data_IF_598678052922
#
_entry.id   IF_598678052922
#
_cell.length_a   1.000
_cell.length_b   1.000
_cell.length_c   1.000
_cell.angle_alpha   90.00
_cell.angle_beta   90.00
_cell.angle_gamma   90.00
#
_symmetry.space_group_name_H-M   'P 1'
#
loop_
_entity.id
_entity.type
_entity.pdbx_description
1 polymer ?
#
# COMPACT_ATOMS: atom_id res chain seq x y z
N UNK A 1 1.12 -2.66 -0.15
CA UNK A 1 0.03 -2.69 -1.57
C UNK A 1 1.10 -4.07 -2.25
N UNK A 2 2.01 -3.88 -3.34
CA UNK A 2 2.63 -5.09 -4.34
C UNK A 2 3.39 -5.88 -3.43
N UNK A 3 4.27 -5.49 -2.58
CA UNK A 3 4.91 -7.04 -1.95
C UNK A 3 3.66 -7.68 -0.76
N UNK A 4 2.46 -7.34 -0.55
CA UNK A 4 1.66 -8.03 0.11
C UNK A 4 0.56 -8.67 -0.89
N UNK A 5 0.04 -7.82 -1.89
CA UNK A 5 -0.74 -8.63 -2.99
C UNK A 5 -0.62 -9.73 -3.74
N UNK A 6 0.51 -9.75 -4.58
CA UNK A 6 0.46 -10.80 -5.75
C UNK A 6 0.07 -11.95 -5.28
N UNK A 7 0.59 -12.55 -4.36
CA UNK A 7 0.29 -14.03 -3.51
C UNK A 7 -1.14 -14.23 -3.23
N UNK A 8 -1.67 -13.28 -2.48
CA UNK A 8 -3.59 -13.02 -2.51
C UNK A 8 -4.06 -13.27 -3.60
N UNK A 9 -3.81 -12.41 -4.90
CA UNK A 9 -4.50 -12.40 -5.76
C UNK A 9 -3.99 -13.32 -6.77
N UNK A 10 -3.50 -13.80 -6.91
CA UNK A 10 -2.46 -15.20 -7.32
C UNK A 10 -3.44 -16.57 -6.79
N UNK A 11 -3.67 -16.81 -5.57
CA UNK A 11 -4.13 -17.54 -5.22
C UNK A 11 -5.90 -17.88 -5.73
N UNK A 12 -6.50 -16.67 -5.74
CA UNK A 12 -7.80 -16.50 -6.25
C UNK A 12 -7.76 -16.76 -7.88
N UNK A 13 -6.65 -16.08 -8.60
CA UNK A 13 -7.12 -15.98 -9.98
C UNK A 13 -5.88 -17.05 -10.86
N UNK A 14 -4.79 -17.63 -10.02
CA UNK A 14 -4.00 -18.12 -10.61
C UNK A 14 -2.88 -17.41 -12.22
N UNK A 15 -2.84 -18.19 -12.95
CA UNK A 15 -2.13 -17.29 -14.54
C UNK A 15 -2.92 -15.74 -14.27
N UNK A 16 -4.05 -15.69 -14.60
CA UNK A 16 -4.44 -14.71 -14.86
C UNK A 16 -4.11 -13.37 -14.25
N UNK A 17 -3.35 -13.37 -12.56
CA UNK A 17 -3.44 -12.40 -11.66
C UNK A 17 -2.81 -11.27 -12.75
N UNK A 18 -1.95 -11.35 -13.43
CA UNK A 18 -1.11 -10.42 -13.85
C UNK A 18 -2.77 -9.49 -14.56
N UNK A 19 -3.39 -9.89 -15.30
CA UNK A 19 -4.47 -9.64 -16.28
C UNK A 19 -5.44 -8.94 -15.06
N UNK A 20 -5.80 -9.32 -13.88
CA UNK A 20 -6.15 -8.98 -12.66
C UNK A 20 -5.76 -7.05 -12.39
N UNK A 21 -4.42 -7.40 -12.14
CA UNK A 21 -3.58 -5.85 -11.93
C UNK A 21 -3.74 -4.89 -12.80
N UNK A 22 -4.03 -5.29 -14.47
CA UNK A 22 -3.87 -4.21 -15.48
C UNK A 22 -5.44 -3.61 -15.59
N UNK A 23 -6.54 -4.76 -15.25
CA UNK A 23 -7.86 -4.16 -14.55
C UNK A 23 -7.82 -3.30 -13.40
N UNK A 24 -7.44 -3.77 -12.26
CA UNK A 24 -7.00 -2.97 -11.25
C UNK A 24 -6.64 -1.59 -11.41
N UNK A 25 -5.36 -1.39 -12.46
CA UNK A 25 -5.00 -0.51 -13.17
C UNK A 25 -6.20 0.79 -13.83
N UNK A 26 -6.79 0.36 -14.36
CA UNK A 26 -7.55 0.62 -15.12
C UNK A 26 -8.70 1.73 -14.54
N UNK A 27 -9.23 0.61 -13.49
CA UNK A 27 -9.65 1.35 -12.51
C UNK A 27 -9.08 2.78 -11.46
N UNK A 28 -7.90 2.42 -11.19
CA UNK A 28 -7.51 3.30 -9.93
C UNK A 28 -6.99 4.95 -11.15
N UNK A 29 -6.51 4.32 -12.69
CA UNK A 29 -6.59 5.74 -13.63
C UNK A 29 -7.50 6.78 -13.42
N UNK A 30 -8.87 5.83 -13.85
CA UNK A 30 -9.97 6.78 -13.64
C UNK A 30 -10.78 7.43 -12.27
N UNK A 31 -9.95 6.92 -11.02
CA UNK A 31 -10.16 7.66 -9.91
C UNK A 31 -9.42 8.51 -9.45
N UNK A 32 -7.68 8.20 -10.50
CA UNK A 32 -6.77 9.45 -10.50
C UNK A 32 -6.60 10.64 -11.59
N UNK A 33 -7.57 10.55 -12.53
CA UNK A 33 -7.67 11.65 -13.49
C UNK A 33 -9.06 12.68 -12.26
N UNK A 34 -10.11 11.84 -11.67
CA UNK A 34 -10.87 12.18 -10.88
C UNK A 34 -10.37 13.43 -9.62
N UNK A 35 -9.12 12.81 -9.01
CA UNK A 35 -8.88 13.21 -8.21
C UNK A 35 -7.83 14.44 -8.54
N UNK A 36 -6.91 14.13 -9.56
CA UNK A 36 -6.27 15.60 -10.49
C UNK A 36 -7.28 16.19 -10.76
N UNK A 37 -8.47 16.40 -11.44
CA UNK A 37 -9.47 17.24 -12.16
C UNK A 37 -9.88 17.92 -10.86
N UNK A 38 -10.51 17.42 -9.66
CA UNK A 38 -10.56 18.26 -8.16
C UNK A 38 -9.71 18.94 -7.46
N UNK A 39 -8.69 18.64 -7.72
CA UNK A 39 -6.79 19.21 -7.12
C UNK A 39 -6.77 20.77 -7.34
N UNK A 40 -7.74 20.87 -9.17
CA UNK A 40 -7.62 21.84 -9.65
C UNK A 40 -8.12 23.18 -9.17
N UNK A 41 -9.46 22.73 -8.35
CA UNK A 41 -10.40 23.48 -7.49
C UNK A 41 -10.19 23.95 -6.56
N UNK A 42 -9.97 22.79 -5.49
CA UNK A 42 -9.91 22.66 -4.36
C UNK A 42 -8.49 22.47 -3.73
N UNK A 43 -7.72 23.51 -3.31
CA UNK A 43 -6.24 23.35 -2.65
C UNK A 43 -6.33 23.74 -1.24
N UNK A 44 -6.96 22.05 -0.55
CA UNK A 44 -7.09 22.32 0.85
C UNK A 44 -6.92 21.13 1.84
N UNK A 45 -6.17 20.76 2.60
CA UNK A 45 -6.10 19.47 3.13
C UNK A 45 -7.00 19.12 3.50
N UNK A 46 -6.96 17.26 3.42
CA UNK A 46 -8.06 16.19 3.56
C UNK A 46 -8.22 15.66 2.00
N UNK A 47 -7.92 16.14 1.20
CA UNK A 47 -8.16 15.18 -0.17
C UNK A 47 -9.67 15.02 -0.59
N UNK A 48 -10.16 13.72 -0.45
CA UNK A 48 -11.28 13.49 -0.48
C UNK A 48 -12.79 14.07 0.09
N UNK A 49 -12.06 14.07 1.56
CA UNK A 49 -13.33 14.77 1.89
C UNK A 49 -13.54 16.61 1.60
N UNK A 50 -12.16 17.57 1.59
CA UNK A 50 -12.40 18.57 1.24
C UNK A 50 -13.09 18.64 -0.61
N UNK A 51 -13.16 17.57 -1.07
CA UNK A 51 -13.41 17.73 -2.81
C UNK A 51 -14.96 17.53 -2.44
N UNK A 52 -15.33 16.30 -1.43
CA UNK A 52 -16.82 15.85 -1.59
C UNK A 52 -17.69 16.88 -0.57
N UNK A 53 -17.27 17.65 0.30
CA UNK A 53 -17.43 18.65 0.94
C UNK A 53 -18.29 20.09 0.34
N UNK A 54 -16.96 20.45 -1.25
CA UNK A 54 -17.05 21.88 -1.88
C UNK A 54 -17.68 21.02 -3.35
N UNK A 55 -18.39 20.04 -2.99
CA UNK A 55 -19.10 19.21 -4.51
C UNK A 55 -20.82 19.19 -4.03
N UNK A 56 -20.74 18.42 -2.57
CA UNK A 56 -22.18 18.17 -2.11
C UNK A 56 -22.09 18.25 -0.87
N UNK A 57 -21.83 19.79 -0.56
CA UNK A 57 -21.70 19.88 1.43
C UNK A 57 -21.47 19.48 2.00
N UNK A 58 -21.39 20.13 3.41
CA UNK A 58 -21.10 19.72 4.86
C UNK A 58 -21.43 17.87 5.36
N UNK A 59 -22.71 17.44 5.42
CA UNK A 59 -23.59 16.17 5.46
C UNK A 59 -22.03 15.32 4.92
N UNK A 60 -22.48 15.53 3.39
CA UNK A 60 -21.67 14.08 2.64
C UNK A 60 -20.00 14.44 2.84
N UNK A 61 -19.54 15.47 3.07
CA UNK A 61 -18.10 15.77 3.46
C UNK A 61 -17.31 15.40 4.63
N UNK A 62 -18.42 15.32 5.93
CA UNK A 62 -18.22 14.67 6.90
C UNK A 62 -18.18 13.32 7.08
N UNK A 63 -19.60 12.38 6.60
CA UNK A 63 -19.13 11.24 6.22
C UNK A 63 -17.90 10.86 5.27
N UNK A 64 -17.85 11.02 3.95
CA UNK A 64 -16.46 10.89 3.28
C UNK A 64 -15.46 11.17 4.30
N UNK A 65 -15.23 12.28 4.94
CA UNK A 65 -14.21 12.34 5.89
C UNK A 65 -14.23 11.23 7.09
N UNK A 66 -14.88 11.20 7.72
CA UNK A 66 -14.52 9.75 8.49
C UNK A 66 -14.37 8.70 8.28
N UNK A 67 -15.35 8.25 6.93
CA UNK A 67 -14.84 7.20 6.68
C UNK A 67 -13.29 6.88 5.69
N UNK A 68 -12.99 7.95 5.26
CA UNK A 68 -11.42 8.14 5.04
C UNK A 68 -10.41 7.63 6.10
N UNK A 69 -10.97 8.56 7.26
CA UNK A 69 -10.00 8.64 8.19
C UNK A 69 -10.24 6.82 8.88
N UNK A 70 -11.21 6.50 9.34
CA UNK A 70 -11.56 4.87 9.42
C UNK A 70 -10.55 3.96 9.22
N UNK A 71 -11.14 4.19 7.25
CA UNK A 71 -10.47 2.73 6.50
C UNK A 71 -9.10 3.24 6.24
N UNK A 72 -8.74 4.67 6.16
CA UNK A 72 -6.90 4.92 6.02
C UNK A 72 -6.38 4.59 7.42
N UNK A 73 -6.89 4.14 8.85
CA UNK A 73 -6.35 3.81 10.24
C UNK A 73 -6.18 2.00 10.20
N UNK A 74 -7.21 1.18 9.17
CA UNK A 74 -7.23 0.06 9.62
C UNK A 74 -6.40 -0.08 8.06
N UNK A 75 -6.52 0.54 7.02
CA UNK A 75 -5.15 0.24 6.25
C UNK A 75 -4.04 0.55 7.07
N UNK A 76 -3.78 1.11 7.37
CA UNK A 76 -2.44 1.66 8.04
C UNK A 76 -2.31 0.36 9.28
N UNK A 77 -2.82 -0.01 10.01
CA UNK A 77 -2.54 -1.15 10.92
C UNK A 77 -2.39 -2.63 10.12
N UNK A 78 -2.71 -2.76 9.21
CA UNK A 78 -2.61 -3.86 8.33
C UNK A 78 -1.22 -3.95 7.84
N UNK A 79 -0.64 -3.09 6.98
CA UNK A 79 0.55 -2.57 6.64
C UNK A 79 1.43 -2.75 8.07
N UNK A 80 1.29 -2.33 8.90
CA UNK A 80 2.17 -2.05 10.17
C UNK A 80 2.51 -3.56 10.59
N UNK A 81 1.11 -4.51 10.41
CA UNK A 81 1.33 -5.67 10.74
C UNK A 81 2.34 -6.75 9.77
N UNK A 82 2.29 -6.28 8.39
CA UNK A 82 3.51 -6.33 7.52
C UNK A 82 4.51 -6.17 7.57
N UNK A 83 4.83 -5.21 8.10
CA UNK A 83 6.75 -4.58 8.47
C UNK A 83 6.78 -5.59 9.59
N UNK A 84 6.22 -5.81 10.69
CA UNK A 84 6.64 -6.67 11.84
C UNK A 84 6.67 -7.92 11.39
N UNK A 85 5.69 -8.76 10.70
CA UNK A 85 5.68 -9.95 10.30
C UNK A 85 7.06 -10.45 9.46
N UNK A 86 7.07 -9.37 8.20
CA UNK A 86 8.22 -9.42 7.68
C UNK A 86 9.98 -8.71 7.83
N UNK A 87 9.87 -8.36 8.97
CA UNK A 87 10.83 -7.95 9.73
C UNK A 87 11.38 -9.38 10.71
N UNK A 88 10.02 -9.92 11.43
CA UNK A 88 10.37 -11.26 12.30
C UNK A 88 11.00 -12.42 11.34
N UNK A 89 10.60 -12.65 10.34
CA UNK A 89 10.92 -13.59 9.02
C UNK A 89 12.41 -13.57 8.60
N UNK A 90 12.83 -11.94 8.87
CA UNK A 90 14.29 -11.54 8.89
C UNK A 90 14.99 -11.99 9.86
N UNK A 91 14.32 -11.89 10.94
CA UNK A 91 15.35 -12.33 11.93
C UNK A 91 15.10 -13.79 12.61
N UNK A 92 14.41 -14.85 11.94
CA UNK A 92 14.35 -16.28 11.87
C UNK A 92 13.43 -16.33 13.15
N UNK A 93 12.46 -15.52 13.29
CA UNK A 93 11.52 -15.93 14.46
C UNK A 93 10.10 -15.79 13.70
N UNK A 94 9.57 -16.42 14.42
CA UNK A 94 8.17 -16.98 14.21
C UNK A 94 6.61 -15.63 13.92
N UNK A 95 6.86 -15.68 12.97
CA UNK A 95 5.96 -14.54 11.89
C UNK A 95 4.04 -14.90 12.67
N UNK A 96 3.78 -15.70 13.24
CA UNK A 96 2.93 -16.72 13.57
C UNK A 96 2.38 -16.39 14.59
N UNK A 97 3.18 -16.48 15.54
CA UNK A 97 2.79 -15.83 17.10
C UNK A 97 2.61 -14.44 17.70
N UNK A 98 0.71 -14.29 17.67
CA UNK A 98 0.44 -13.63 18.07
C UNK A 98 0.87 -12.40 18.98
N UNK A 99 1.89 -12.99 20.26
CA UNK A 99 2.44 -12.34 21.35
C UNK A 99 3.17 -11.62 20.55
N UNK A 100 4.04 -11.82 20.00
CA UNK A 100 5.51 -11.47 19.50
C UNK A 100 5.24 -10.59 18.21
N UNK A 101 4.34 -10.43 17.12
CA UNK A 101 3.56 -9.97 16.38
C UNK A 101 2.98 -8.41 17.09
N UNK A 102 2.24 -8.86 18.12
CA UNK A 102 1.80 -7.87 18.74
C UNK A 102 2.74 -6.83 19.59
N UNK A 103 3.61 -7.13 20.17
CA UNK A 103 4.65 -6.57 20.83
C UNK A 103 5.59 -5.98 19.98
N UNK A 104 6.01 -6.32 18.48
CA UNK A 104 6.28 -5.67 17.48
C UNK A 104 5.11 -4.63 16.97
N UNK A 105 4.14 -5.09 17.05
CA UNK A 105 3.42 -3.33 16.78
C UNK A 105 3.09 -2.65 17.11
N UNK A 106 3.40 -2.87 18.37
CA UNK A 106 2.85 -1.63 19.58
C UNK A 106 4.57 -0.50 19.40
N UNK A 107 5.47 -1.54 19.52
CA UNK A 107 7.12 -1.37 19.32
C UNK A 107 6.87 0.04 18.24
N UNK A 108 6.51 -0.85 16.66
CA UNK A 108 6.11 0.31 15.65
C UNK A 108 5.89 1.32 15.62
N UNK A 109 4.73 1.11 16.36
CA UNK A 109 3.83 2.11 16.59
C UNK A 109 4.22 3.67 17.64
N UNK A 110 4.84 3.38 18.63
CA UNK A 110 6.15 4.10 19.42
C UNK A 110 7.16 4.71 18.73
N UNK A 111 7.39 4.07 17.83
CA UNK A 111 8.99 4.77 16.98
C UNK A 111 8.38 5.45 15.75
N UNK A 112 6.61 5.11 15.18
CA UNK A 112 6.69 6.24 14.36
C UNK A 112 5.62 7.50 15.25
N UNK A 113 5.42 7.29 16.50
CA UNK A 113 5.18 8.41 17.17
C UNK A 113 6.19 9.32 17.38
N UNK A 114 7.62 8.84 17.75
CA UNK A 114 8.44 9.31 18.03
C UNK A 114 9.35 10.12 16.85
N UNK A 115 9.33 9.67 15.56
CA UNK A 115 9.78 10.13 14.03
C UNK A 115 8.56 11.63 14.21
N UNK A 116 7.03 11.04 14.36
CA UNK A 116 6.66 12.31 14.05
C UNK A 116 7.04 13.85 15.04
N UNK A 117 6.94 13.42 16.21
CA UNK A 117 7.44 13.93 17.27
C UNK A 117 8.42 15.29 16.91
N UNK A 118 9.56 14.18 16.32
CA UNK A 118 10.57 14.90 15.66
C UNK A 118 10.70 15.93 14.65
N UNK A 119 9.77 15.94 13.80
CA UNK A 119 8.79 16.81 12.90
C UNK A 119 9.15 15.96 11.57
N UNK A 120 9.00 17.33 10.58
CA UNK A 120 8.60 16.32 8.95
C UNK A 120 9.67 16.07 8.61
N UNK A 121 11.09 17.44 8.28
CA UNK A 121 12.56 17.01 7.95
C UNK A 121 12.42 15.33 8.06
N UNK A 122 12.39 14.71 8.61
CA UNK A 122 12.72 13.69 9.27
C UNK A 122 12.20 12.51 8.60
N UNK A 123 10.78 12.66 9.18
CA UNK A 123 9.53 11.89 7.72
C UNK A 123 9.83 11.95 6.37
N UNK A 124 9.68 13.11 5.77
CA UNK A 124 10.88 13.18 3.81
C UNK A 124 12.31 12.91 4.01
N UNK A 125 12.71 12.79 5.05
CA UNK A 125 14.76 11.65 4.69
C UNK A 125 14.11 10.04 4.81
N UNK A 126 13.14 9.85 5.51
CA UNK A 126 12.87 8.53 5.84
C UNK A 126 11.53 8.19 5.00
N UNK A 127 10.74 8.86 3.91
CA UNK A 127 10.26 8.87 3.00
C UNK A 127 10.99 8.50 1.74
N UNK A 128 12.10 9.36 1.32
CA UNK A 128 12.74 9.12 0.16
C UNK A 128 13.50 8.31 0.21
N UNK A 129 14.13 7.73 1.38
CA UNK A 129 14.95 6.72 1.27
C UNK A 129 14.20 5.22 1.11
N UNK A 130 13.38 5.26 1.62
CA UNK A 130 11.88 4.05 1.71
C UNK A 130 11.69 4.17 -0.11
N UNK A 131 11.79 5.42 -0.81
CA UNK A 131 11.06 5.42 -1.71
C UNK A 131 12.27 4.80 -3.16
N UNK A 132 13.32 5.07 -2.82
CA UNK A 132 14.54 4.72 -3.46
C UNK A 132 14.48 3.54 -3.17
N UNK A 133 14.79 2.82 -2.39
CA UNK A 133 15.13 1.15 -1.89
C UNK A 133 13.90 0.88 -2.37
N UNK A 134 12.47 1.24 -2.80
CA UNK A 134 10.89 0.14 -3.00
C UNK A 134 11.53 0.32 -4.50
N UNK A 135 12.21 1.56 -5.35
CA UNK A 135 11.49 1.77 -6.55
C UNK A 135 13.26 0.72 -7.23
N UNK A 136 14.29 0.85 -6.18
CA UNK A 136 15.11 -0.25 -6.62
C UNK A 136 14.94 -1.31 -6.27
N UNK A 137 14.50 -1.70 -5.57
CA UNK A 137 14.07 -3.28 -5.27
C UNK A 137 12.79 -4.04 -6.27
N UNK A 138 11.92 -2.97 -6.66
CA UNK A 138 11.28 -3.72 -7.65
C UNK A 138 11.70 -4.00 -9.45
N UNK A 139 12.41 -2.46 -9.74
CA UNK A 139 13.12 -2.36 -10.30
C UNK A 139 14.22 -3.82 -10.84
N UNK A 140 14.95 -4.47 -9.91
CA UNK A 140 16.11 -5.13 -10.23
C UNK A 140 15.03 -6.39 -9.89
N UNK A 141 14.09 -6.82 -9.04
CA UNK A 141 12.85 -8.00 -9.34
C UNK A 141 12.67 -8.14 -10.81
N UNK A 142 12.21 -6.80 -11.65
CA UNK A 142 11.56 -6.85 -12.75
C UNK A 142 13.21 -7.45 -13.61
N UNK A 143 14.10 -6.93 -13.72
CA UNK A 143 15.05 -7.04 -14.60
C UNK A 143 15.40 -8.44 -14.55
N UNK A 144 16.38 -8.80 -13.02
CA UNK A 144 16.42 -9.91 -12.53
C UNK A 144 15.55 -11.33 -13.38
N UNK A 145 14.26 -10.81 -13.45
CA UNK A 145 13.11 -11.84 -13.78
C UNK A 145 12.73 -11.94 -15.32
N UNK A 146 13.08 -11.00 -16.48
CA UNK A 146 12.90 -10.80 -17.51
C UNK A 146 14.27 -11.33 -17.74
N UNK A 147 15.72 -11.56 -17.24
CA UNK A 147 17.32 -11.86 -17.75
C UNK A 147 16.72 -13.65 -17.39
N UNK A 148 15.60 -14.23 -16.16
CA UNK A 148 16.07 -15.43 -16.02
C UNK A 148 14.52 -15.99 -17.38
N UNK A 149 14.02 -15.38 -17.56
CA UNK A 149 12.83 -15.48 -18.64
C UNK A 149 13.87 -15.73 -20.12
N UNK A 150 14.29 -14.86 -20.08
CA UNK A 150 15.03 -14.45 -21.66
C UNK A 150 16.34 -15.95 -21.70
N UNK A 151 16.97 -16.09 -21.30
CA UNK A 151 18.41 -16.14 -20.81
C UNK A 151 18.33 -18.04 -19.96
N UNK A 152 17.62 -18.21 -19.14
CA UNK A 152 17.78 -19.41 -18.37
C UNK A 152 17.01 -20.76 -18.55
N UNK A 153 16.32 -20.28 -19.81
CA UNK A 153 14.73 -21.37 -20.31
C UNK A 153 13.77 -21.29 -19.10
N UNK A 154 13.64 -20.18 -18.23
CA UNK A 154 12.93 -20.08 -16.64
C UNK A 154 11.57 -20.27 -16.93
N UNK A 155 10.57 -19.98 -18.15
CA UNK A 155 9.50 -20.16 -18.21
C UNK A 155 8.95 -21.65 -17.85
N UNK A 156 8.08 -21.18 -16.53
CA UNK A 156 7.26 -22.05 -16.17
C UNK A 156 5.83 -22.80 -16.18
N UNK A 157 5.62 -22.38 -16.90
CA UNK A 157 4.00 -22.38 -17.83
C UNK A 157 3.62 -24.14 -17.57
N UNK A 158 3.48 -24.02 -15.63
CA UNK A 158 2.98 -25.21 -15.09
C UNK A 158 1.07 -24.80 -15.07
N UNK A 159 0.26 -25.98 -15.10
CA UNK A 159 -1.21 -25.51 -14.74
C UNK A 159 -1.58 -25.49 -13.40
N UNK A 160 -1.81 -24.71 -13.13
CA UNK A 160 -2.35 -24.38 -11.31
C UNK A 160 -3.57 -25.02 -11.09
N UNK A 161 -4.03 -25.46 -12.37
CA UNK A 161 -5.46 -26.34 -12.02
C UNK A 161 -5.57 -27.32 -11.45
N UNK A 162 -4.33 -27.89 -11.63
CA UNK A 162 -4.31 -29.32 -10.94
C UNK A 162 -3.73 -29.38 -9.57
N UNK A 163 -2.96 -28.16 -9.28
CA UNK A 163 -2.87 -27.42 -7.84
C UNK A 163 -3.92 -28.02 -6.73
N UNK A 164 -3.70 -29.30 -5.83
CA UNK A 164 -4.32 -29.44 -4.74
C UNK A 164 -4.21 -28.81 -2.89
N UNK A 165 -4.45 -28.86 -2.25
CA UNK A 165 -4.25 -28.38 -0.92
C UNK A 165 -4.38 -29.92 -0.10
N UNK A 166 -4.31 -29.92 0.88
CA UNK A 166 -3.88 -31.52 1.87
C UNK A 166 -5.32 -32.09 2.19
N UNK A 167 -6.57 -31.06 1.79
CA UNK A 167 -7.74 -31.71 2.04
C UNK A 167 -8.04 -32.23 0.26
N UNK A 168 -7.67 -32.57 -0.40
CA UNK A 168 -7.82 -32.65 -1.60
C UNK A 168 -8.46 -31.56 -2.60
N UNK A 169 -8.60 -30.51 -2.46
CA UNK A 169 -9.59 -29.27 -3.03
C UNK A 169 -8.71 -28.45 -3.81
N UNK A 170 -8.83 -27.92 -5.45
CA UNK A 170 -8.36 -26.87 -5.95
C UNK A 170 -7.52 -26.14 -5.22
N UNK A 171 -6.34 -26.10 -4.82
CA UNK A 171 -5.77 -24.39 -4.00
C UNK A 171 -6.35 -23.16 -4.78
N UNK A 172 -6.85 -23.05 -6.52
CA UNK A 172 -7.40 -22.18 -6.75
C UNK A 172 -8.64 -22.41 -7.38
N UNK A 173 -9.77 -21.16 -7.32
CA UNK A 173 -11.14 -21.63 -6.89
C UNK A 173 -11.53 -21.65 -8.48
N UNK A 174 -12.37 -21.93 -8.61
CA UNK A 174 -13.34 -22.04 -9.98
C UNK A 174 -13.52 -20.08 -10.48
N UNK A 175 -13.58 -19.83 -11.79
CA UNK A 175 -13.09 -18.24 -12.19
C UNK A 175 -14.57 -18.03 -12.08
N UNK A 176 -15.21 -17.22 -11.22
CA UNK A 176 -16.59 -16.56 -10.94
C UNK A 176 -16.13 -14.98 -10.77
N UNK A 177 -17.61 -14.70 -11.20
CA UNK A 177 -18.00 -12.76 -11.15
C UNK A 177 -17.35 -12.58 -9.89
N UNK A 178 -17.99 -13.27 -8.90
CA UNK A 178 -17.33 -13.30 -6.92
C UNK A 178 -15.79 -13.05 -7.19
N UNK A 179 -15.33 -14.20 -7.38
CA UNK A 179 -13.88 -14.70 -7.56
C UNK A 179 -12.90 -13.04 -8.37
N UNK A 180 -13.94 -12.79 -9.53
CA UNK A 180 -12.79 -11.59 -10.01
C UNK A 180 -12.82 -10.59 -9.02
N UNK A 181 -14.05 -10.37 -9.05
CA UNK A 181 -14.30 -8.76 -8.05
C UNK A 181 -13.65 -8.98 -6.78
N UNK A 182 -13.20 -10.16 -6.04
CA UNK A 182 -12.46 -10.11 -5.02
C UNK A 182 -10.77 -9.63 -5.16
N UNK A 183 -10.27 -10.85 -6.50
CA UNK A 183 -9.04 -10.52 -7.02
C UNK A 183 -8.90 -9.10 -7.59
N UNK A 184 -10.00 -8.27 -7.90
CA UNK A 184 -9.67 -7.13 -8.37
C UNK A 184 -9.81 -5.88 -7.41
N UNK A 185 -10.48 -6.01 -6.10
CA UNK A 185 -10.64 -5.39 -5.14
C UNK A 185 -8.79 -5.42 -4.16
N UNK A 186 -8.52 -7.07 -4.17
CA UNK A 186 -6.75 -7.11 -3.23
C UNK A 186 -6.06 -6.34 -4.45
N UNK A 187 -6.30 -6.52 -5.94
CA UNK A 187 -5.07 -5.63 -6.64
C UNK A 187 -5.29 -4.50 -6.39
N UNK A 188 -6.29 -3.60 -6.60
CA UNK A 188 -6.94 -2.26 -6.25
C UNK A 188 -6.04 -1.87 -5.21
N UNK A 189 -6.10 -2.04 -3.75
CA UNK A 189 -5.22 -2.52 -2.85
C UNK A 189 -4.07 -1.93 -3.02
N UNK A 190 -3.08 -2.07 -3.84
CA UNK A 190 -1.98 -1.78 -4.26
C UNK A 190 -1.74 -0.72 -4.53
N UNK A 191 -2.68 -0.06 -5.43
CA UNK A 191 -2.55 1.38 -6.14
C UNK A 191 -3.04 2.21 -4.89
N UNK A 192 -3.82 2.36 -4.21
CA UNK A 192 -4.37 3.13 -2.76
C UNK A 192 -2.90 3.55 -2.54
N UNK A 193 -3.29 4.91 -1.40
CA UNK A 193 -2.62 5.96 -1.86
C UNK A 193 -2.46 6.97 -2.34
N UNK A 194 -2.45 7.11 -3.91
CA UNK A 194 -2.22 8.42 -4.65
C UNK A 194 -3.36 9.59 -4.24
N UNK A 195 -4.50 9.11 -3.54
CA UNK A 195 -5.42 9.88 -3.14
C UNK A 195 -5.05 10.60 -1.51
N UNK A 196 -4.08 10.06 -1.28
CA UNK A 196 -3.45 10.78 0.42
C UNK A 196 -2.35 11.78 -0.09
N UNK A 197 -1.69 12.19 -1.43
CA UNK A 197 -1.05 13.02 -1.75
C UNK A 197 -1.52 13.93 -1.46
N UNK A 198 -3.10 14.26 -2.16
CA UNK A 198 -3.54 15.37 -2.20
C UNK A 198 -3.95 16.09 -0.62
N UNK A 199 -3.89 14.82 0.28
CA UNK A 199 -4.50 15.53 1.58
C UNK A 199 -3.07 16.61 2.29
N UNK A 200 -1.92 16.23 1.77
CA UNK A 200 -1.05 17.55 1.94
C UNK A 200 -0.70 18.61 0.81
N UNK A 201 -1.66 18.83 0.26
CA UNK A 201 -1.65 19.95 -1.03
C UNK A 201 -1.53 21.32 -0.65
N UNK A 202 -1.63 21.90 0.60
CA UNK A 202 -1.55 22.84 1.46
C UNK A 202 -0.07 23.02 1.75
N UNK A 203 0.53 22.12 1.79
CA UNK A 203 2.34 22.30 2.00
C UNK A 203 2.94 22.06 0.81
N UNK A 204 2.35 21.99 -0.27
CA UNK A 204 3.13 21.65 -1.86
C UNK A 204 2.96 23.03 -2.21
N UNK A 205 4.09 23.28 -3.07
CA UNK A 205 4.19 24.37 -4.21
C UNK A 205 3.50 24.18 -5.64
N UNK A 206 2.51 24.91 -5.80
CA UNK A 206 1.71 25.08 -6.62
C UNK A 206 1.17 23.87 -6.68
N UNK A 207 0.40 23.13 -5.99
CA UNK A 207 -0.57 22.12 -5.96
C UNK A 207 -1.71 22.00 -6.91
N UNK A 208 -2.06 23.31 -7.50
CA UNK A 208 -3.19 23.20 -8.75
C UNK A 208 -2.69 23.11 -10.26
N UNK A 209 -1.45 23.06 -10.00
CA UNK A 209 -0.48 22.22 -11.80
C UNK A 209 0.04 20.87 -11.30
N UNK A 210 0.55 21.08 -10.57
CA UNK A 210 1.76 19.95 -9.80
C UNK A 210 0.98 18.23 -9.66
N UNK A 211 -0.31 17.99 -8.83
CA UNK A 211 -1.29 17.64 -8.78
C UNK A 211 -1.69 16.99 -9.85
N UNK A 212 -2.84 17.79 -10.61
CA UNK A 212 -2.80 16.75 -11.80
C UNK A 212 -1.80 16.44 -12.79
N UNK A 213 -0.71 16.69 -12.90
CA UNK A 213 0.18 15.91 -14.03
C UNK A 213 0.59 14.49 -12.61
N UNK A 214 1.06 14.66 -11.71
CA UNK A 214 1.39 13.91 -10.90
C UNK A 214 0.99 12.62 -10.50
N UNK A 215 0.02 12.77 -10.35
CA UNK A 215 -1.07 12.18 -10.14
C UNK A 215 -1.63 10.93 -10.93
N UNK A 216 -2.05 11.30 -12.09
CA UNK A 216 -1.65 10.28 -13.70
C UNK A 216 -0.65 9.37 -13.90
N UNK A 217 0.80 10.29 -14.06
CA UNK A 217 1.56 9.80 -14.04
C UNK A 217 2.04 8.43 -13.60
N UNK A 218 2.20 8.82 -12.23
CA UNK A 218 2.27 7.94 -10.87
C UNK A 218 1.73 6.79 -11.32
N UNK A 219 0.06 6.58 -11.52
CA UNK A 219 -0.50 5.90 -11.38
C UNK A 219 -0.25 4.72 -12.63
N UNK A 220 -0.16 5.46 -14.05
CA UNK A 220 0.78 4.91 -15.03
C UNK A 220 1.91 4.42 -15.02
N UNK A 221 2.81 4.88 -14.84
CA UNK A 221 4.05 4.52 -14.06
C UNK A 221 4.30 2.93 -12.95
N UNK A 222 3.12 3.06 -12.15
CA UNK A 222 3.12 1.92 -11.14
C UNK A 222 2.41 0.99 -11.51
N UNK A 223 1.47 0.90 -12.46
CA UNK A 223 0.38 0.42 -13.89
C UNK A 223 1.69 -0.40 -14.21
N UNK A 224 2.66 -0.37 -15.06
CA UNK A 224 3.60 -0.62 -16.03
C UNK A 224 4.43 -1.73 -14.70
N UNK A 225 4.97 -1.08 -13.59
CA UNK A 225 5.75 -2.03 -12.47
C UNK A 225 5.20 -3.36 -12.11
N UNK A 226 3.99 -3.35 -11.54
CA UNK A 226 2.93 -3.66 -11.05
C UNK A 226 2.58 -5.03 -11.81
N UNK A 227 2.30 -4.76 -13.20
CA UNK A 227 1.90 -5.55 -13.91
C UNK A 227 3.08 -6.28 -14.38
N UNK A 228 4.04 -5.76 -14.53
CA UNK A 228 5.91 -6.78 -14.91
C UNK A 228 6.30 -7.01 -13.77
N UNK A 229 5.99 -7.12 -12.76
CA UNK A 229 6.27 -8.02 -11.27
C UNK A 229 5.33 -9.34 -11.20
N UNK A 230 4.27 -8.63 -11.27
CA UNK A 230 3.37 -9.95 -11.39
C UNK A 230 3.60 -10.92 -12.58
N UNK A 231 3.11 -9.84 -13.52
CA UNK A 231 4.07 -11.43 -15.34
C UNK A 231 5.01 -11.85 -14.77
N UNK A 232 6.02 -11.45 -14.30
CA UNK A 232 7.50 -12.44 -14.28
C UNK A 232 7.52 -13.28 -13.28
N UNK A 233 6.75 -12.59 -12.49
CA UNK A 233 6.78 -13.54 -10.94
C UNK A 233 5.62 -15.11 -11.43
N UNK A 234 4.95 -14.61 -12.35
CA UNK A 234 4.00 -15.94 -12.11
C UNK A 234 4.40 -16.56 -13.51
N UNK A 235 5.12 -16.21 -14.22
CA UNK A 235 6.20 -17.23 -15.26
C UNK A 235 7.63 -17.92 -15.13
N UNK A 236 7.99 -17.64 -13.70
CA UNK A 236 9.17 -17.85 -13.17
C UNK A 236 8.87 -18.95 -12.24
N UNK A 237 7.60 -18.27 -10.97
CA UNK A 237 7.49 -19.63 -9.86
C UNK A 237 5.68 -19.71 -10.27
N UNK A 238 4.97 -20.12 -10.67
CA UNK A 238 3.58 -19.97 -10.83
C UNK A 238 3.03 -20.80 -9.05
N UNK A 239 3.61 -22.01 -9.13
CA UNK A 239 3.43 -22.56 -7.58
C UNK A 239 3.93 -21.86 -6.47
N UNK A 240 5.06 -21.51 -5.94
CA UNK A 240 5.61 -20.53 -5.46
C UNK A 240 4.75 -19.04 -5.12
N UNK A 241 4.15 -18.57 -6.37
CA UNK A 241 3.26 -17.35 -6.04
C UNK A 241 1.62 -17.82 -5.34
N UNK A 242 1.70 -19.12 -5.89
CA UNK A 242 0.15 -19.54 -4.96
C UNK A 242 0.25 -20.29 -3.65
N UNK A 243 1.22 -21.25 -3.16
CA UNK A 243 1.63 -21.88 -2.31
C UNK A 243 2.65 -21.60 -0.75
N UNK A 244 3.11 -20.41 -1.26
CA UNK A 244 4.14 -19.46 -0.28
C UNK A 244 2.85 -19.49 1.21
N UNK A 245 3.78 -19.44 1.91
CA UNK A 245 3.25 -18.93 3.60
C UNK A 245 4.06 -17.37 3.77
N UNK A 246 5.14 -17.21 3.01
CA UNK A 246 6.17 -15.99 3.39
C UNK A 246 5.33 -14.79 3.02
N UNK A 247 5.24 -13.99 4.18
CA UNK A 247 5.11 -12.38 4.00
C UNK A 247 5.08 -11.55 2.72
N UNK A 248 6.27 -12.02 1.91
CA UNK A 248 6.97 -11.51 1.13
C UNK A 248 6.87 -12.59 -0.23
N UNK A 249 5.77 -12.68 -0.44
CA UNK A 249 5.50 -14.23 -1.79
C UNK A 249 6.67 -13.60 -2.74
N UNK A 250 6.60 -12.82 -3.21
CA UNK A 250 7.80 -12.09 -4.66
C UNK A 250 9.08 -12.71 -4.57
N UNK A 251 9.21 -12.60 -2.90
CA UNK A 251 11.14 -13.49 -2.89
C UNK A 251 11.00 -14.69 -3.12
N UNK A 252 9.92 -15.42 -2.81
CA UNK A 252 10.20 -17.24 -3.02
C UNK A 252 9.98 -17.85 -4.30
N UNK A 253 9.64 -16.53 -5.43
CA UNK A 253 9.75 -16.92 -6.72
C UNK A 253 11.51 -16.95 -7.57
N UNK A 254 12.25 -16.32 -6.73
CA UNK A 254 12.98 -16.73 -6.96
C UNK A 254 14.67 -17.65 -6.21
N UNK A 255 15.10 -18.12 -6.77
CA UNK A 255 16.24 -19.29 -6.19
C UNK A 255 17.12 -18.51 -5.51
N UNK A 256 17.92 -17.61 -6.05
CA UNK A 256 18.76 -17.02 -5.48
C UNK A 256 18.65 -16.30 -4.29
N UNK A 257 19.47 -16.22 -3.46
CA UNK A 257 19.28 -16.25 -1.89
C UNK A 257 19.58 -14.51 -2.10
N UNK A 258 20.59 -14.15 -2.72
CA UNK A 258 20.98 -12.72 -2.47
C UNK A 258 19.93 -11.69 -3.23
N UNK A 259 18.90 -12.46 -4.39
CA UNK A 259 18.36 -11.92 -5.08
C UNK A 259 16.72 -11.44 -3.99
N UNK A 260 16.08 -12.99 -3.07
CA UNK A 260 15.54 -13.28 -2.40
C UNK A 260 16.04 -11.91 -1.27
N UNK A 261 16.79 -11.62 -0.73
CA UNK A 261 17.11 -10.81 0.42
C UNK A 261 16.82 -9.24 0.05
N UNK A 262 17.67 -9.41 -1.09
CA UNK A 262 17.13 -7.99 -1.81
C UNK A 262 15.65 -7.17 -1.89
N UNK A 263 14.82 -8.72 -2.05
CA UNK A 263 13.38 -8.07 -2.15
C UNK A 263 12.74 -7.88 -1.30
N UNK A 264 13.41 -8.85 -0.33
CA UNK A 264 12.46 -8.69 1.19
C UNK A 264 13.34 -7.27 1.93
N UNK A 265 14.33 -7.23 1.63
CA UNK A 265 14.70 -6.03 2.46
C UNK A 265 14.16 -4.17 1.94
N UNK A 266 13.78 -4.77 0.68
CA UNK A 266 13.07 -3.63 -0.34
C UNK A 266 11.63 -3.57 0.17
N UNK A 267 10.75 -4.66 0.21
CA UNK A 267 9.67 -4.76 0.60
C UNK A 267 9.41 -4.19 2.28
N UNK A 268 10.64 -4.85 3.03
CA UNK A 268 10.33 -4.17 4.23
C UNK A 268 10.63 -2.52 4.52
N UNK A 269 11.68 -1.94 3.56
CA UNK A 269 11.74 -0.38 3.58
C UNK A 269 10.23 0.11 2.86
N UNK A 270 10.11 -0.49 2.18
CA UNK A 270 8.30 0.19 1.40
C UNK A 270 7.28 0.30 2.43
N UNK A 271 7.63 -0.75 2.73
CA UNK A 271 5.93 -1.33 3.83
C UNK A 271 6.22 -0.05 5.22
N UNK A 272 7.57 0.20 5.15
CA UNK A 272 7.84 0.79 6.65
C UNK A 272 8.07 2.80 6.06
N UNK A 273 8.17 3.12 5.02
CA UNK A 273 7.86 3.92 4.36
C UNK A 273 6.51 4.56 4.56
N UNK A 274 5.40 4.16 4.20
CA UNK A 274 4.25 3.58 3.67
C UNK A 274 3.65 4.22 5.09
N UNK A 275 4.22 3.42 6.35
CA UNK A 275 3.65 3.30 7.75
C UNK A 275 3.99 4.90 8.18
N UNK A 276 5.11 5.42 7.47
CA UNK A 276 5.85 7.02 7.81
C UNK A 276 4.95 7.74 7.24
N UNK A 277 4.45 7.41 6.06
CA UNK A 277 3.41 8.65 5.36
C UNK A 277 2.27 8.24 5.74
N UNK A 278 1.78 7.12 6.06
CA UNK A 278 -0.07 6.73 6.69
C UNK A 278 -0.13 7.18 8.05
N UNK A 279 1.02 7.59 9.17
CA UNK A 279 1.44 8.17 10.96
C UNK A 279 1.29 9.71 10.15
N UNK A 280 2.02 9.79 9.22
CA UNK A 280 1.51 11.84 9.22
C UNK A 280 0.30 12.48 8.18
N UNK A 281 -0.40 11.22 7.46
CA UNK A 281 -1.47 12.01 6.39
C UNK A 281 -2.57 11.59 6.92
N UNK A 282 -2.84 10.42 7.66
CA UNK A 282 -4.01 10.01 8.32
C UNK A 282 -4.85 10.57 9.49
N UNK A 283 -3.94 11.43 10.66
CA UNK A 283 -4.03 12.27 11.46
C UNK A 283 -4.62 13.59 11.05
N UNK A 284 -4.01 14.19 10.14
CA UNK A 284 -4.30 15.32 9.06
C UNK A 284 -5.81 15.63 8.60
N UNK A 285 -6.24 14.59 7.88
CA UNK A 285 -7.72 14.24 7.56
C UNK A 285 -8.56 14.74 8.75
N UNK A 286 -8.27 14.43 9.77
CA UNK A 286 -9.38 14.37 11.27
C UNK A 286 -9.43 16.15 11.37
N UNK A 287 -7.92 16.19 11.71
CA UNK A 287 -7.65 17.51 11.74
C UNK A 287 -8.28 18.24 11.23
N UNK A 288 -7.95 18.35 9.41
CA UNK A 288 -8.60 19.39 8.90
C UNK A 288 -10.80 19.50 8.95
N UNK A 289 -11.28 18.24 9.13
CA UNK A 289 -12.30 18.12 9.89
C UNK A 289 -13.02 19.31 11.39
N UNK A 290 -11.96 19.18 12.05
CA UNK A 290 -11.96 19.34 13.23
C UNK A 290 -11.30 21.46 13.17
N UNK A 291 -10.85 21.83 11.94
CA UNK A 291 -10.69 22.86 11.45
C UNK A 291 -11.99 23.61 10.97
N UNK A 292 -12.61 23.06 10.60
CA UNK A 292 -14.50 23.19 9.85
C UNK A 292 -15.20 22.75 10.61
N UNK A 293 -15.14 22.30 12.18
CA UNK A 293 -15.87 22.47 12.80
C UNK A 293 -17.18 21.14 13.14
N UNK A 294 -16.63 20.77 12.04
CA UNK A 294 -17.10 19.23 12.03
C UNK A 294 -17.21 17.96 12.78
N UNK A 295 -15.68 18.27 13.46
CA UNK A 295 -15.35 16.85 15.25
C UNK A 295 -14.83 18.63 16.16
N UNK A 296 -14.80 17.87 17.25
CA UNK A 296 -14.61 18.97 18.64
C UNK A 296 -13.31 19.45 18.02
N UNK A 297 -13.21 20.46 18.58
CA UNK A 297 -11.87 21.30 18.19
C UNK A 297 -10.62 21.00 18.96
N UNK A 298 -10.53 20.37 19.98
CA UNK A 298 -9.88 19.52 20.30
C UNK A 298 -8.55 18.75 19.83
N UNK A 299 -8.94 18.49 18.71
CA UNK A 299 -8.13 17.69 17.43
C UNK A 299 -7.19 18.77 16.65
N UNK A 300 -7.40 20.08 16.81
CA UNK A 300 -6.65 20.96 16.03
C UNK A 300 -5.19 20.99 16.75
N UNK A 301 -5.57 20.75 17.97
CA UNK A 301 -4.20 20.78 18.67
C UNK A 301 -2.63 20.52 18.26
N UNK A 302 -1.75 20.99 17.55
CA UNK A 302 -0.27 20.45 17.10
C UNK A 302 0.68 20.99 18.46
N UNK A 303 1.59 19.95 18.22
CA UNK A 303 2.42 19.98 19.15
C UNK A 303 3.74 20.74 18.65
N UNK A 304 4.92 20.97 19.40
CA UNK A 304 5.83 21.98 18.54
C UNK A 304 6.38 21.83 17.52
N UNK A 305 6.38 19.84 17.13
CA UNK A 305 6.63 19.68 16.09
C UNK A 305 6.05 19.25 15.14
N UNK A 306 4.52 20.49 14.83
CA UNK A 306 3.33 20.07 14.01
C UNK A 306 2.76 18.64 14.23
N UNK A 307 2.88 17.88 14.74
CA UNK A 307 2.15 16.68 14.71
C UNK A 307 0.56 17.20 15.48
N UNK A 308 -0.67 16.68 15.47
CA UNK A 308 -1.92 16.70 16.15
C UNK A 308 -2.37 15.50 16.58
N UNK A 309 -1.21 15.99 18.02
CA UNK A 309 -1.44 14.60 18.58
C UNK A 309 -2.81 13.79 18.85
N UNK A 310 -3.94 14.72 19.41
CA UNK A 310 -5.32 13.95 19.68
C UNK A 310 -5.47 13.15 18.43
N UNK A 311 -5.11 13.80 17.33
CA UNK A 311 -5.74 12.93 16.09
C UNK A 311 -4.53 11.75 15.51
N UNK A 312 -3.66 12.01 15.89
CA UNK A 312 -2.83 10.77 15.95
C UNK A 312 -3.00 9.43 16.59
N UNK A 313 -3.33 10.04 18.10
CA UNK A 313 -3.56 8.72 19.22
C UNK A 313 -4.99 8.12 18.52
N UNK A 314 -6.20 9.10 18.26
CA UNK A 314 -7.63 8.25 17.73
C UNK A 314 -6.56 7.23 16.60
N UNK A 315 -6.04 7.91 15.42
CA UNK A 315 -5.79 7.06 14.22
C UNK A 315 -5.31 6.06 14.35
N UNK A 316 -4.28 6.27 15.29
CA UNK A 316 -3.51 5.50 15.93
C UNK A 316 -4.15 4.22 16.60
N UNK A 317 -5.22 4.36 17.76
CA UNK A 317 -6.50 3.59 18.10
C UNK A 317 -7.23 2.85 17.17
N UNK A 318 -7.70 3.40 16.36
CA UNK A 318 -8.64 2.68 15.44
C UNK A 318 -7.48 1.56 14.54
N UNK A 319 -5.94 2.00 14.54
CA UNK A 319 -5.21 0.81 13.70
C UNK A 319 -4.75 -0.51 14.18
N UNK A 320 -4.82 -0.25 15.57
CA UNK A 320 -4.25 -1.48 16.36
C UNK A 320 -5.91 -2.59 16.53
#
# INVERSE_FOLDING_TARGET
>A
GIFLSPGAVAKLVGSKAAMIYLAAAAFAAVLAVTFAAASKYVVKSGAAYAYSKAAFGDEVGSYVGITRVVSASIAWGVLATGVVKTALSIFGKDSSDMKTVTIGFITLMVVLLIINLIGTKLLTIISNISTIGKIGALGITIIAGIFILVFSDGANLQDLTILKDADGKNIIPEFTTSVFVTALVGAFYAFTGFESVASGSADMEKPEKNLPRAIPLAIGIIACIYFGIVFVSMYIDPVAMVTSKEPVVLASVFKNQILQKIIIIGALMSMFGINVAASFLTPRVFEAMAQEKQVPEFFTKRTKGGLPLTSFILTAGIAV
#
